data_IF_601267851371
#
_entry.id   IF_601267851371
#
_cell.length_a   1.000
_cell.length_b   1.000
_cell.length_c   1.000
_cell.angle_alpha   90.00
_cell.angle_beta   90.00
_cell.angle_gamma   90.00
#
_symmetry.space_group_name_H-M   'P 1'
#
loop_
_entity.id
_entity.type
_entity.pdbx_description
1 polymer ?
#
# COMPACT_ATOMS: atom_id res chain seq x y z
N UNK A 1 1.12 37.17 -22.57
CA UNK A 1 2.26 36.00 -21.76
C UNK A 1 1.22 34.57 -21.90
N UNK A 2 2.32 34.06 -22.37
CA UNK A 2 2.15 32.34 -22.69
C UNK A 2 2.45 31.76 -21.92
N UNK A 3 1.35 30.68 -20.71
CA UNK A 3 0.89 30.34 -20.38
C UNK A 3 1.84 29.30 -20.89
N UNK A 4 3.14 28.87 -20.39
CA UNK A 4 4.45 27.26 -20.89
C UNK A 4 3.31 26.22 -20.16
N UNK A 5 2.25 25.56 -20.24
CA UNK A 5 1.85 24.57 -19.64
C UNK A 5 2.76 23.48 -20.14
N UNK A 6 3.61 23.23 -19.58
CA UNK A 6 4.44 22.17 -19.57
C UNK A 6 3.87 21.27 -19.41
N UNK A 7 3.60 20.06 -20.30
CA UNK A 7 3.01 18.42 -20.28
C UNK A 7 3.50 18.05 -19.71
N UNK A 8 3.15 18.09 -18.00
CA UNK A 8 3.51 17.21 -16.99
C UNK A 8 3.03 15.82 -17.41
N UNK A 9 3.90 14.82 -17.48
CA UNK A 9 3.64 13.56 -17.45
C UNK A 9 4.25 12.91 -16.67
N UNK A 10 3.32 11.62 -16.29
CA UNK A 10 4.17 10.47 -15.21
C UNK A 10 3.58 9.54 -15.65
N UNK A 11 4.14 8.80 -15.85
CA UNK A 11 4.50 6.90 -15.84
C UNK A 11 4.31 6.15 -15.08
N UNK A 12 2.89 5.73 -14.91
CA UNK A 12 2.42 4.90 -13.69
C UNK A 12 2.97 3.23 -14.53
N UNK A 13 3.32 2.47 -13.23
CA UNK A 13 3.39 1.34 -13.63
C UNK A 13 2.41 0.41 -12.87
N UNK A 14 1.60 -0.55 -12.94
CA UNK A 14 0.58 -1.45 -12.11
C UNK A 14 1.53 -2.82 -12.17
N UNK A 15 1.99 -2.93 -11.06
CA UNK A 15 2.41 -4.01 -10.33
C UNK A 15 1.43 -4.83 -10.16
N UNK A 16 1.59 -6.75 -10.81
CA UNK A 16 0.70 -7.76 -10.68
C UNK A 16 0.78 -8.80 -9.87
N UNK A 17 0.84 -9.48 -8.94
CA UNK A 17 1.57 -10.72 -8.66
C UNK A 17 -0.11 -11.25 -7.43
N UNK A 18 0.11 -12.61 -6.97
CA UNK A 18 -0.32 -13.35 -5.77
C UNK A 18 -0.16 -13.68 -5.11
N UNK A 19 0.18 -12.62 -4.18
CA UNK A 19 1.13 -12.88 -2.88
C UNK A 19 0.48 -14.68 -2.06
N UNK A 20 2.00 -14.98 -1.60
CA UNK A 20 1.74 -16.01 -1.14
C UNK A 20 1.76 -15.65 0.75
N UNK A 21 1.45 -16.93 1.37
CA UNK A 21 1.65 -16.53 3.02
C UNK A 21 2.78 -16.18 3.17
N UNK A 22 4.26 -16.71 2.45
CA UNK A 22 5.56 -15.92 3.07
C UNK A 22 6.05 -15.06 2.46
N UNK A 23 6.77 -14.61 3.43
CA UNK A 23 7.48 -12.90 3.35
C UNK A 23 8.38 -12.86 2.04
N UNK A 24 9.15 -14.02 2.10
CA UNK A 24 10.36 -14.12 1.12
C UNK A 24 9.78 -14.07 -0.62
N UNK A 25 8.82 -15.21 -0.88
CA UNK A 25 8.39 -15.38 -2.39
C UNK A 25 8.47 -14.26 -2.76
N UNK A 26 7.41 -13.27 -1.86
CA UNK A 26 6.25 -11.96 -2.10
C UNK A 26 7.18 -11.10 -2.33
N UNK A 27 8.87 -10.99 -1.27
CA UNK A 27 9.70 -10.15 -2.16
C UNK A 27 10.65 -10.30 -3.09
N UNK A 28 10.47 -11.45 -3.73
CA UNK A 28 10.95 -12.27 -4.97
C UNK A 28 10.46 -11.39 -6.01
N UNK A 29 8.92 -11.31 -6.21
CA UNK A 29 8.29 -11.28 -7.13
C UNK A 29 8.27 -10.10 -7.45
N UNK A 30 7.82 -8.79 -6.31
CA UNK A 30 8.11 -7.54 -6.22
C UNK A 30 9.70 -7.44 -6.41
N UNK A 31 10.75 -7.24 -6.07
CA UNK A 31 11.90 -7.06 -6.46
C UNK A 31 11.99 -7.59 -8.36
N UNK A 32 11.54 -8.31 -8.64
CA UNK A 32 11.38 -8.59 -10.32
C UNK A 32 10.49 -7.62 -10.77
N UNK A 33 9.44 -7.20 -10.47
CA UNK A 33 8.50 -6.20 -11.06
C UNK A 33 8.39 -4.78 -10.89
N UNK A 34 9.52 -4.40 -9.48
CA UNK A 34 10.31 -2.99 -9.35
C UNK A 34 11.41 -3.20 -10.49
N UNK A 35 12.51 -3.80 -11.02
CA UNK A 35 13.24 -4.07 -12.00
C UNK A 35 13.08 -3.55 -13.13
N UNK A 36 11.83 -4.53 -13.66
CA UNK A 36 10.77 -4.31 -14.68
C UNK A 36 10.14 -2.95 -15.13
N UNK A 37 10.16 -2.75 -13.88
CA UNK A 37 9.43 -1.36 -14.00
C UNK A 37 10.40 -0.18 -14.42
N UNK A 38 11.28 -0.05 -13.72
CA UNK A 38 12.49 0.50 -13.40
C UNK A 38 13.29 0.84 -14.65
N UNK A 39 13.69 -0.28 -15.34
CA UNK A 39 13.92 -0.55 -17.14
C UNK A 39 13.21 -0.13 -18.11
N UNK A 40 11.26 -0.26 -17.75
CA UNK A 40 10.80 1.03 -18.39
C UNK A 40 10.12 2.35 -18.10
N UNK A 41 11.64 2.76 -17.26
CA UNK A 41 11.08 4.71 -16.73
C UNK A 41 10.12 4.57 -16.20
N UNK A 42 9.40 3.65 -15.58
CA UNK A 42 8.05 3.93 -14.36
C UNK A 42 8.56 5.02 -13.19
N UNK A 43 7.93 6.19 -13.24
CA UNK A 43 7.81 6.97 -11.98
C UNK A 43 7.19 6.63 -10.91
N UNK A 44 5.89 6.09 -11.22
CA UNK A 44 4.79 5.03 -9.90
C UNK A 44 4.74 4.04 -9.82
N UNK A 45 5.23 3.13 -8.70
CA UNK A 45 4.93 1.91 -9.41
C UNK A 45 3.97 1.49 -8.47
N UNK A 46 2.36 1.13 -8.83
CA UNK A 46 1.84 0.38 -7.73
C UNK A 46 1.83 -1.16 -7.44
N UNK A 47 2.02 -1.78 -6.11
CA UNK A 47 1.51 -3.30 -6.23
C UNK A 47 0.42 -3.44 -5.41
N UNK A 48 -0.21 -4.52 -5.34
CA UNK A 48 -1.09 -5.17 -4.87
C UNK A 48 -1.43 -4.66 -3.44
N UNK A 49 -2.81 -5.03 -3.17
CA UNK A 49 -3.17 -5.36 -1.52
C UNK A 49 -2.56 -6.10 -1.02
N UNK A 50 -2.20 -6.32 0.20
CA UNK A 50 -1.57 -7.25 0.53
C UNK A 50 0.15 -7.93 0.14
N UNK A 51 0.38 -7.17 -0.35
CA UNK A 51 2.20 -7.49 -1.16
C UNK A 51 2.91 -8.60 -0.16
N UNK A 52 2.99 -7.97 1.02
CA UNK A 52 3.49 -8.56 1.99
C UNK A 52 3.25 -9.72 2.35
N UNK A 53 1.91 -9.87 2.55
CA UNK A 53 1.69 -11.43 2.85
C UNK A 53 -0.13 -12.06 2.32
N UNK A 54 -0.12 -12.61 2.17
CA UNK A 54 -1.54 -13.57 1.57
C UNK A 54 -2.71 -12.78 3.06
N UNK A 55 -4.28 -12.95 2.71
CA UNK A 55 -5.33 -12.16 3.88
C UNK A 55 -5.47 -13.85 3.72
N UNK A 56 -5.67 -14.92 3.03
CA UNK A 56 -5.74 -16.22 3.22
C UNK A 56 -5.17 -16.99 4.83
N UNK A 57 -4.09 -16.29 5.13
CA UNK A 57 -3.07 -16.51 6.70
C UNK A 57 -3.94 -16.63 7.51
N UNK A 58 -4.30 -17.56 8.61
CA UNK A 58 -4.57 -17.39 9.64
C UNK A 58 -4.17 -16.40 10.65
N UNK A 59 -5.59 -15.52 11.45
CA UNK A 59 -4.94 -14.15 12.22
C UNK A 59 -3.85 -14.52 13.38
N UNK A 60 -3.41 -15.48 13.92
CA UNK A 60 -1.95 -15.81 14.28
C UNK A 60 -0.87 -15.15 13.53
N UNK A 61 -1.03 -15.75 12.10
CA UNK A 61 0.17 -15.73 11.40
C UNK A 61 0.03 -14.24 10.57
N UNK A 62 -0.85 -13.32 10.79
CA UNK A 62 -1.00 -12.36 9.99
C UNK A 62 -0.24 -11.42 11.32
N UNK A 63 -0.77 -11.61 12.60
CA UNK A 63 -0.32 -10.79 13.78
C UNK A 63 1.42 -11.21 13.60
N UNK A 64 2.03 -12.24 13.66
CA UNK A 64 3.09 -12.70 13.27
C UNK A 64 3.83 -11.73 12.61
N UNK A 65 3.31 -11.97 11.22
CA UNK A 65 3.70 -11.12 10.20
C UNK A 65 4.05 -9.53 10.05
N UNK A 66 2.36 -9.21 10.74
CA UNK A 66 2.80 -7.70 11.13
C UNK A 66 3.37 -7.24 12.18
N UNK A 67 3.96 -8.30 13.20
CA UNK A 67 4.50 -7.35 14.28
C UNK A 67 5.94 -7.37 14.42
N UNK A 68 6.26 -8.95 13.45
CA UNK A 68 7.92 -8.95 13.56
C UNK A 68 8.26 -9.05 12.46
N UNK A 69 8.19 -8.53 11.27
CA UNK A 69 8.82 -8.70 10.06
C UNK A 69 7.99 -7.69 9.16
N UNK A 70 7.45 -6.61 9.90
CA UNK A 70 6.46 -5.64 8.65
C UNK A 70 7.63 -4.05 8.77
N UNK A 71 8.18 -4.31 10.30
CA UNK A 71 9.45 -3.29 9.94
C UNK A 71 10.38 -3.83 8.97
N UNK A 72 11.05 -4.95 8.49
CA UNK A 72 11.92 -5.75 8.03
C UNK A 72 11.80 -5.48 6.54
N UNK A 73 9.90 -6.08 6.24
CA UNK A 73 9.59 -5.43 4.96
C UNK A 73 9.35 -4.04 4.45
N UNK A 74 8.84 -3.24 5.33
CA UNK A 74 8.85 -1.19 5.14
C UNK A 74 10.28 -1.01 5.02
N UNK A 75 11.77 -1.48 5.78
CA UNK A 75 12.80 -1.26 4.97
C UNK A 75 13.00 -1.48 3.63
N UNK A 76 12.95 -2.46 3.34
CA UNK A 76 13.62 -3.91 2.02
C UNK A 76 12.47 -2.63 0.75
N UNK A 77 11.29 -2.48 1.31
CA UNK A 77 10.38 -1.51 -0.08
C UNK A 77 11.39 0.10 -0.03
N UNK A 78 11.66 0.39 1.01
CA UNK A 78 12.59 1.99 1.39
C UNK A 78 13.36 2.22 0.38
N UNK A 79 14.34 0.85 0.54
CA UNK A 79 15.10 0.44 -0.31
C UNK A 79 15.62 0.25 -1.82
N UNK A 80 14.91 -0.31 -2.15
CA UNK A 80 14.11 -0.76 -3.65
C UNK A 80 13.60 0.75 -4.33
N UNK A 81 12.66 1.28 -3.27
CA UNK A 81 12.32 2.44 -3.67
C UNK A 81 13.51 3.85 -4.33
N UNK A 82 14.50 3.57 -3.11
CA UNK A 82 15.26 4.57 -3.03
C UNK A 82 16.16 4.19 -4.55
N UNK A 83 16.85 2.74 -4.49
CA UNK A 83 17.71 2.36 -5.10
C UNK A 83 17.13 2.51 -6.58
N UNK A 84 16.27 2.29 -7.11
CA UNK A 84 15.99 2.38 -8.70
C UNK A 84 15.02 3.73 -9.04
N UNK A 85 15.44 4.73 -7.89
CA UNK A 85 14.76 6.25 -8.10
C UNK A 85 13.29 6.41 -8.07
N UNK A 86 12.68 5.15 -7.71
CA UNK A 86 10.98 5.16 -8.56
C UNK A 86 9.93 5.28 -6.96
N UNK A 87 9.21 5.91 -7.40
CA UNK A 87 7.64 6.10 -6.31
C UNK A 87 7.57 4.67 -5.95
N UNK A 88 7.29 4.47 -5.44
CA UNK A 88 6.06 3.02 -4.96
C UNK A 88 4.84 2.91 -3.73
N UNK A 89 3.47 2.86 -4.31
CA UNK A 89 2.53 2.49 -3.27
C UNK A 89 2.75 0.74 -3.26
N UNK A 90 2.54 0.23 -1.99
CA UNK A 90 2.54 -0.79 -1.76
C UNK A 90 1.75 -1.60 -0.30
N UNK A 91 0.70 -2.42 -0.35
CA UNK A 91 0.33 -2.77 0.31
C UNK A 91 0.81 -4.14 1.41
N UNK A 92 0.74 -3.60 2.85
CA UNK A 92 1.27 -4.31 4.34
C UNK A 92 0.28 -4.33 5.25
N UNK A 93 0.86 -4.93 6.12
CA UNK A 93 0.23 -5.23 7.49
C UNK A 93 0.87 -4.76 8.54
N UNK A 94 0.33 -4.58 9.72
CA UNK A 94 0.56 -3.74 10.69
C UNK A 94 -0.46 -4.13 11.74
N UNK A 95 0.09 -4.24 12.95
CA UNK A 95 -0.60 -4.18 14.34
C UNK A 95 -1.81 -3.78 14.00
N UNK A 96 -3.05 -3.77 14.88
CA UNK A 96 -3.98 -2.29 15.17
C UNK A 96 -3.36 -1.98 16.46
N UNK A 97 -3.30 -0.51 17.08
CA UNK A 97 -2.33 0.20 17.71
C UNK A 97 -3.27 0.70 18.78
N UNK A 98 -4.90 -0.34 19.01
CA UNK A 98 -5.53 0.04 19.97
C UNK A 98 -5.37 -1.13 20.80
N UNK A 99 -5.36 -0.75 22.09
CA UNK A 99 -4.64 -1.62 23.27
C UNK A 99 -6.01 -2.73 23.51
N UNK A 100 -5.54 -3.98 23.29
CA UNK A 100 -6.51 -5.20 23.42
C UNK A 100 -7.30 -5.52 22.12
N UNK A 101 -7.37 -4.48 21.01
CA UNK A 101 -7.42 -5.09 19.59
C UNK A 101 -6.92 -6.03 18.71
N UNK A 102 -7.13 -7.61 18.76
CA UNK A 102 -5.98 -8.80 18.12
C UNK A 102 -5.69 -8.68 17.31
N UNK A 103 -6.58 -7.75 16.05
CA UNK A 103 -6.36 -7.67 14.79
C UNK A 103 -5.35 -7.63 14.19
N UNK A 104 -5.09 -7.14 12.59
CA UNK A 104 -4.29 -6.22 11.99
C UNK A 104 -5.10 -5.42 11.35
N UNK A 105 -3.99 -4.33 11.05
CA UNK A 105 -4.68 -3.28 10.18
C UNK A 105 -3.58 -3.22 8.51
N UNK A 106 -4.81 -3.54 7.68
CA UNK A 106 -4.35 -3.12 6.05
C UNK A 106 -3.95 -1.91 5.80
N UNK A 107 -3.15 -1.56 5.07
CA UNK A 107 -2.22 -0.34 4.67
C UNK A 107 -2.08 -0.55 3.52
N UNK A 108 -1.61 0.90 3.07
CA UNK A 108 -1.25 0.72 2.09
C UNK A 108 0.15 2.10 1.90
N UNK A 109 1.35 1.94 2.40
CA UNK A 109 2.02 2.94 1.93
C UNK A 109 2.77 3.60 0.98
N UNK A 110 2.87 4.71 0.76
CA UNK A 110 4.05 5.24 -0.19
C UNK A 110 4.29 6.00 0.01
N UNK A 111 5.73 5.58 -0.79
CA UNK A 111 7.08 5.59 -0.40
C UNK A 111 7.83 6.59 -1.78
N UNK A 112 8.43 7.46 -1.48
CA UNK A 112 9.00 8.64 -2.78
C UNK A 112 10.45 7.88 -2.64
N UNK A 113 10.59 8.31 -4.17
CA UNK A 113 12.01 8.23 -4.76
C UNK A 113 13.42 8.16 -3.70
N UNK A 114 12.94 8.70 -2.99
CA UNK A 114 14.27 8.73 -2.22
C UNK A 114 14.29 7.27 -0.67
N UNK A 115 12.99 6.72 -0.94
CA UNK A 115 12.64 5.45 0.33
C UNK A 115 11.68 6.36 1.09
N UNK A 116 11.78 7.43 1.68
CA UNK A 116 10.84 8.19 2.58
C UNK A 116 9.42 7.72 2.41
N UNK A 117 8.76 7.16 3.83
CA UNK A 117 7.55 7.04 3.79
C UNK A 117 6.94 8.36 3.55
N UNK A 118 6.41 8.88 2.77
CA UNK A 118 5.29 10.39 2.47
C UNK A 118 4.07 10.09 3.07
N UNK A 119 3.32 8.82 2.68
CA UNK A 119 1.80 8.61 3.28
C UNK A 119 2.05 6.76 3.92
N UNK A 120 0.71 6.93 4.74
CA UNK A 120 0.23 5.88 5.31
C UNK A 120 -1.18 5.86 5.05
N UNK A 121 -1.66 5.22 4.23
CA UNK A 121 -3.04 5.10 4.28
C UNK A 121 -3.95 3.77 5.19
N UNK A 122 -4.73 3.81 5.99
CA UNK A 122 -5.51 2.60 6.28
C UNK A 122 -6.77 2.24 6.04
N UNK A 123 -6.90 1.02 5.01
CA UNK A 123 -8.24 0.65 4.66
C UNK A 123 -9.35 0.94 5.42
N UNK A 124 -10.42 1.53 4.52
CA UNK A 124 -11.48 1.91 5.75
C UNK A 124 -12.49 1.36 5.33
N UNK A 125 -12.73 0.39 4.56
CA UNK A 125 -13.94 -0.71 4.22
C UNK A 125 -13.24 -2.11 4.18
N UNK A 126 -13.54 -3.09 5.05
CA UNK A 126 -13.16 -4.59 4.72
C UNK A 126 -14.30 -4.84 4.49
N UNK A 127 -13.57 -5.84 3.69
CA UNK A 127 -14.68 -6.79 2.91
C UNK A 127 -15.16 -7.87 3.81
N UNK A 128 -16.89 -7.47 4.11
CA UNK A 128 -17.79 -8.83 4.95
C UNK A 128 -18.45 -9.22 3.93
N UNK A 129 -18.48 -10.10 2.85
CA UNK A 129 -19.17 -10.85 2.00
C UNK A 129 -18.90 -12.45 1.50
N UNK A 130 -20.24 -12.91 0.91
CA UNK A 130 -19.75 -14.15 0.61
C UNK A 130 -19.38 -15.43 1.57
N UNK A 131 -19.55 -14.72 2.37
CA UNK A 131 -18.93 -16.03 3.47
C UNK A 131 -17.84 -15.69 4.09
N UNK A 132 -17.13 -14.75 3.98
CA UNK A 132 -15.54 -13.77 4.03
C UNK A 132 -16.01 -12.65 4.95
N UNK A 133 -15.43 -13.18 6.28
CA UNK A 133 -15.19 -11.89 7.05
C UNK A 133 -13.85 -11.15 7.52
N UNK A 134 -13.29 -10.24 6.57
CA UNK A 134 -11.90 -9.38 6.43
C UNK A 134 -12.45 -8.79 8.02
N UNK A 135 -12.99 -8.67 8.66
CA UNK A 135 -13.15 -7.61 9.92
C UNK A 135 -13.11 -8.62 10.85
N UNK A 136 -13.14 -10.41 11.13
CA UNK A 136 -12.75 -10.90 11.84
C UNK A 136 -11.34 -11.02 12.08
N UNK A 137 -10.42 -10.32 11.25
CA UNK A 137 -9.16 -10.49 11.03
C UNK A 137 -8.13 -8.83 10.56
N UNK A 138 -8.85 -7.74 10.27
CA UNK A 138 -8.52 -6.86 9.81
C UNK A 138 -9.22 -5.62 10.43
N UNK A 139 -8.99 -4.82 11.27
CA UNK A 139 -9.39 -3.41 11.91
C UNK A 139 -9.59 -2.65 10.41
N UNK A 140 -10.66 -1.98 10.34
CA UNK A 140 -10.64 -0.86 9.46
C UNK A 140 -9.58 0.40 9.98
N UNK A 141 -9.50 1.00 8.79
CA UNK A 141 -8.85 2.76 9.16
C UNK A 141 -10.76 3.29 9.92
N UNK A 142 -9.93 4.59 10.61
CA UNK A 142 -11.36 5.37 10.51
C UNK A 142 -11.06 6.72 10.68
N UNK A 143 -11.74 7.75 10.03
CA UNK A 143 -11.64 9.45 9.82
C UNK A 143 -11.40 9.73 11.23
N UNK A 144 -11.65 9.55 12.41
CA UNK A 144 -11.50 10.14 13.94
C UNK A 144 -10.23 9.88 14.32
N UNK A 145 -9.42 8.92 13.96
CA UNK A 145 -7.87 8.64 14.08
C UNK A 145 -6.75 10.20 13.74
N UNK A 146 -6.38 10.78 14.64
CA UNK A 146 -5.37 11.82 14.21
C UNK A 146 -4.74 11.78 13.08
N UNK A 147 -4.41 10.25 12.41
CA UNK A 147 -3.70 10.00 10.86
C UNK A 147 -5.17 9.91 9.48
N UNK A 148 -6.33 10.08 9.78
CA UNK A 148 -7.02 9.41 8.94
C UNK A 148 -7.21 10.82 7.93
N UNK A 149 -6.16 11.50 7.25
CA UNK A 149 -5.75 11.50 6.26
C UNK A 149 -6.49 10.45 5.08
N UNK A 150 -7.28 11.34 4.02
CA UNK A 150 -7.85 10.56 2.78
C UNK A 150 -6.44 10.44 2.38
N UNK A 151 -6.50 9.53 1.88
CA UNK A 151 -4.86 9.05 0.69
C UNK A 151 -4.59 9.72 0.13
N UNK A 152 -4.00 10.98 0.26
CA UNK A 152 -3.60 11.71 -0.58
C UNK A 152 -2.24 12.07 -0.77
N UNK A 153 -1.42 12.30 -1.81
CA UNK A 153 -0.27 12.39 -2.07
C UNK A 153 0.16 13.28 -3.36
N UNK A 154 0.99 14.31 -3.35
CA UNK A 154 1.22 14.85 -4.66
C UNK A 154 2.71 14.35 -5.60
N UNK A 155 2.81 14.48 -6.64
CA UNK A 155 3.72 13.57 -7.38
C UNK A 155 4.07 14.39 -8.91
N UNK A 156 5.08 14.81 -8.99
CA UNK A 156 5.15 16.02 -10.57
C UNK A 156 4.24 17.13 -10.56
N UNK A 157 2.92 17.78 -9.63
CA UNK A 157 2.40 18.30 -10.01
C UNK A 157 0.77 17.83 -9.82
N UNK A 158 1.02 16.28 -9.98
CA UNK A 158 -0.45 15.55 -9.76
C UNK A 158 -0.48 14.77 -8.62
N UNK A 159 -2.26 15.32 -8.10
CA UNK A 159 -2.62 15.02 -6.71
C UNK A 159 -3.08 13.55 -6.91
N UNK A 160 -2.74 12.42 -6.46
CA UNK A 160 -2.77 11.27 -6.52
C UNK A 160 -4.05 10.91 -4.90
N UNK A 161 -5.01 10.27 -5.53
CA UNK A 161 -5.61 9.33 -4.32
C UNK A 161 -5.59 7.88 -3.99
N UNK A 162 -5.27 7.71 -2.60
CA UNK A 162 -5.42 5.91 -2.77
C UNK A 162 -7.01 5.55 -2.64
N UNK A 163 -7.25 4.03 -3.09
CA UNK A 163 -8.01 3.38 -2.80
C UNK A 163 -8.15 2.16 -2.73
N UNK A 164 -8.14 1.11 -2.03
CA UNK A 164 -7.91 0.15 -1.80
C UNK A 164 -8.90 -1.16 -1.29
N UNK A 165 -8.61 -2.43 -3.01
CA UNK A 165 -9.80 -2.77 -2.76
C UNK A 165 -11.38 -2.72 -2.55
N UNK A 166 -11.99 -3.50 -1.36
CA UNK A 166 -13.08 -2.96 -1.18
C UNK A 166 -13.42 -1.78 -1.08
N UNK A 167 -12.57 -0.61 -0.66
CA UNK A 167 -12.91 0.85 -0.95
C UNK A 167 -13.99 1.51 -1.87
N UNK A 168 -13.06 0.69 -3.42
CA UNK A 168 -13.52 1.20 -4.29
C UNK A 168 -15.30 1.05 -4.96
N UNK A 169 -16.08 0.42 -3.69
CA UNK A 169 -17.15 0.25 -3.63
C UNK A 169 -18.27 1.18 -2.60
N UNK A 170 -17.36 2.34 -2.59
CA UNK A 170 -17.84 3.71 -1.23
C UNK A 170 -16.97 4.84 -2.17
N UNK A 171 -17.85 5.39 -3.46
CA UNK A 171 -17.63 6.37 -4.42
C UNK A 171 -17.44 7.84 -3.24
N UNK A 172 -18.33 7.65 -2.63
CA UNK A 172 -17.82 8.83 -1.47
C UNK A 172 -16.92 9.51 -0.74
N UNK A 173 -15.48 8.53 -1.01
CA UNK A 173 -13.67 8.51 -0.77
C UNK A 173 -13.32 9.19 -1.84
N UNK A 174 -13.60 8.87 -3.11
CA UNK A 174 -13.43 9.82 -4.23
C UNK A 174 -13.92 11.00 -4.63
N UNK A 175 -14.92 11.58 -4.14
CA UNK A 175 -15.85 12.82 -4.18
C UNK A 175 -15.25 13.83 -3.04
N UNK A 176 -14.59 12.93 -1.86
CA UNK A 176 -14.30 13.92 -0.97
C UNK A 176 -13.05 14.63 -1.05
#
# INVERSE_FOLDING_TARGET
MQTNTSNSQLKVGVGQFAAVNEIEPNKEHIHTLVTQAAEQGVELLVLPEASMCSFGSPLPQLRETAGNNSPAFVRYMQDLARDHNMHIVVGVLSLADQPGDERVTNQLLVLDNTGAQVLRYTKMHVYDAFKFKESDKVRPGSFSEKNAELGLFDIKGFRIGLINCYDLRFPEMARA
#
